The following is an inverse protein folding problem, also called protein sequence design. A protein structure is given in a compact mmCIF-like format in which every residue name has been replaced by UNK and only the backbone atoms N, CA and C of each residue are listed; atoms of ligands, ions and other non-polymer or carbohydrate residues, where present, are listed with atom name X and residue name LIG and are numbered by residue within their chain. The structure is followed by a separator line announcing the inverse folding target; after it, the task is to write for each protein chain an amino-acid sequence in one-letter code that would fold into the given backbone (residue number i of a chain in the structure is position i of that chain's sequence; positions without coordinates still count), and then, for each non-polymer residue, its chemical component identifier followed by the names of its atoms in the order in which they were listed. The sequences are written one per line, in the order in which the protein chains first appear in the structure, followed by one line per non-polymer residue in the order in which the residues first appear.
data_IF_085700924558
#
_entry.id   IF_085700924558
#
_cell.length_a   1.000
_cell.length_b   1.000
_cell.length_c   1.000
_cell.angle_alpha   90.00
_cell.angle_beta   90.00
_cell.angle_gamma   90.00
#
_symmetry.space_group_name_H-M   'P 1'
#
loop_
_entity.id
_entity.type
_entity.pdbx_description
1 polymer ?
#
# COMPACT_ATOMS: atom_id res chain seq x y z
N UNK A 1 -22.45 6.36 -24.80
CA UNK A 1 -22.31 7.23 -24.45
C UNK A 1 -20.72 7.71 -24.89
N UNK A 2 -20.05 6.70 -25.38
CA UNK A 2 -18.52 6.54 -25.49
C UNK A 2 -18.04 6.94 -27.13
N UNK A 3 -19.40 6.62 -27.81
CA UNK A 3 -18.87 7.13 -29.40
C UNK A 3 -18.98 8.65 -30.05
N UNK A 4 -19.22 9.60 -28.33
CA UNK A 4 -19.46 11.25 -28.92
C UNK A 4 -18.03 11.59 -28.43
N UNK A 5 -17.01 10.95 -27.29
CA UNK A 5 -16.21 11.51 -26.94
C UNK A 5 -14.99 11.43 -28.28
N UNK A 6 -15.27 9.99 -28.89
CA UNK A 6 -14.08 9.75 -29.84
C UNK A 6 -14.50 10.67 -31.20
N UNK A 7 -15.46 11.32 -30.96
CA UNK A 7 -15.22 12.35 -32.80
C UNK A 7 -14.86 13.62 -32.30
N UNK A 8 -14.81 14.31 -31.12
CA UNK A 8 -14.74 15.52 -30.59
C UNK A 8 -12.94 15.92 -30.30
N UNK A 9 -12.28 15.18 -29.78
CA UNK A 9 -10.58 15.10 -29.72
C UNK A 9 -9.67 15.42 -30.97
N UNK A 10 -11.12 16.08 -32.36
CA UNK A 10 -10.21 16.16 -33.54
C UNK A 10 -9.22 17.10 -33.46
N UNK A 11 -7.96 16.68 -33.59
CA UNK A 11 -6.58 17.37 -34.22
C UNK A 11 -6.22 18.83 -33.83
N UNK A 12 -6.23 19.50 -32.84
CA UNK A 12 -5.56 19.88 -32.02
C UNK A 12 -4.59 19.66 -30.98
N UNK A 13 -3.15 19.94 -31.30
CA UNK A 13 -2.15 19.78 -30.54
C UNK A 13 -2.36 20.17 -29.03
N UNK A 14 -3.12 21.00 -28.50
CA UNK A 14 -3.00 21.40 -27.61
C UNK A 14 -4.61 20.07 -26.76
N UNK A 15 -5.14 19.71 -27.51
CA UNK A 15 -6.15 18.81 -26.71
C UNK A 15 -5.88 17.27 -26.52
N UNK A 16 -4.71 17.33 -27.54
CA UNK A 16 -3.99 15.87 -27.14
C UNK A 16 -3.21 15.69 -26.36
N UNK A 17 -1.88 17.06 -25.89
CA UNK A 17 -1.52 17.43 -24.61
C UNK A 17 -2.17 17.08 -23.51
N UNK A 18 -3.22 17.58 -23.40
CA UNK A 18 -4.45 17.38 -21.98
C UNK A 18 -4.60 15.88 -22.27
N UNK A 19 -5.24 15.63 -23.06
CA UNK A 19 -6.01 14.63 -22.77
C UNK A 19 -4.13 13.22 -22.44
N UNK A 20 -3.36 13.31 -22.70
CA UNK A 20 -2.29 12.97 -22.64
C UNK A 20 -1.63 12.69 -20.91
N UNK A 21 -1.50 13.99 -20.67
CA UNK A 21 -1.52 14.86 -18.74
C UNK A 21 -2.64 14.33 -18.36
N UNK A 22 -3.38 14.50 -18.45
CA UNK A 22 -4.86 13.41 -17.74
C UNK A 22 -4.50 12.33 -17.92
N UNK A 23 -4.17 11.93 -18.76
CA UNK A 23 -4.00 10.17 -18.77
C UNK A 23 -2.93 10.07 -17.73
N UNK A 24 -1.66 10.20 -18.21
CA UNK A 24 -0.48 10.56 -17.15
C UNK A 24 -0.75 10.76 -15.68
N UNK A 25 -1.11 11.50 -15.29
CA UNK A 25 -1.83 11.84 -13.99
C UNK A 25 -2.34 10.76 -12.94
N UNK A 26 -3.45 10.38 -13.94
CA UNK A 26 -4.28 9.14 -13.61
C UNK A 26 -3.17 8.57 -13.16
N UNK A 27 -2.29 7.76 -13.98
CA UNK A 27 -1.25 6.50 -14.43
C UNK A 27 -0.47 6.55 -12.60
N UNK A 28 -0.22 8.01 -12.55
CA UNK A 28 0.16 8.21 -11.21
C UNK A 28 -0.08 7.91 -9.91
N UNK A 29 -1.44 8.18 -9.89
CA UNK A 29 -2.49 7.71 -8.81
C UNK A 29 -2.75 6.72 -8.69
N UNK A 30 -2.57 5.67 -9.87
CA UNK A 30 -2.90 3.97 -9.89
C UNK A 30 -1.26 3.28 -9.48
N UNK A 31 -0.15 3.61 -9.89
CA UNK A 31 1.43 3.90 -9.55
C UNK A 31 1.36 3.61 -7.67
N UNK A 32 0.79 5.00 -7.43
CA UNK A 32 0.91 5.25 -6.20
C UNK A 32 0.59 4.51 -5.22
N UNK A 33 -0.86 3.84 -5.64
CA UNK A 33 -1.83 3.45 -4.98
C UNK A 33 -1.14 2.20 -4.42
N UNK A 34 -0.15 1.28 -5.87
CA UNK A 34 -0.27 0.38 -6.09
C UNK A 34 1.27 -0.02 -5.04
N UNK A 35 1.87 0.99 -5.29
CA UNK A 35 3.32 1.00 -4.50
C UNK A 35 2.89 1.11 -2.61
N UNK A 36 2.05 1.64 -2.36
CA UNK A 36 1.20 1.95 -0.65
C UNK A 36 1.09 0.51 -0.43
N UNK A 37 -0.14 -0.31 -1.81
CA UNK A 37 -0.31 -1.32 -1.83
C UNK A 37 0.41 -2.97 -0.84
N UNK A 38 1.69 -2.44 -1.99
CA UNK A 38 2.88 -3.20 -1.60
C UNK A 38 3.42 -3.31 -0.44
N UNK A 39 3.70 -2.48 0.28
CA UNK A 39 4.18 -2.01 1.46
C UNK A 39 3.63 -2.21 2.49
N UNK A 40 1.70 -2.38 2.38
CA UNK A 40 1.06 -2.62 3.54
C UNK A 40 1.16 -4.07 3.62
N UNK A 41 0.94 -4.94 2.17
CA UNK A 41 1.00 -6.36 2.02
C UNK A 41 2.39 -7.06 2.58
N UNK A 42 3.21 -6.36 2.88
CA UNK A 42 4.41 -6.96 3.18
C UNK A 42 4.52 -6.72 4.48
N UNK A 43 4.00 -5.74 5.21
CA UNK A 43 4.07 -5.97 6.57
C UNK A 43 2.71 -6.44 6.81
N UNK A 44 1.69 -6.81 6.81
CA UNK A 44 0.85 -8.00 6.99
C UNK A 44 1.39 -8.81 6.24
N UNK A 45 1.91 -9.66 5.74
CA UNK A 45 2.64 -11.08 5.57
C UNK A 45 3.70 -11.29 6.74
N UNK A 46 4.66 -10.48 6.84
CA UNK A 46 5.61 -10.41 8.14
C UNK A 46 5.27 -10.80 9.42
N UNK A 47 4.26 -10.04 9.64
CA UNK A 47 3.42 -10.22 10.80
C UNK A 47 2.17 -11.56 11.09
N UNK A 48 1.36 -12.00 9.54
CA UNK A 48 0.84 -13.17 10.09
C UNK A 48 2.41 -14.29 9.63
N UNK A 49 3.38 -14.36 9.21
CA UNK A 49 4.24 -15.45 9.15
C UNK A 49 4.76 -15.64 10.47
N UNK A 50 5.41 -14.01 11.11
CA UNK A 50 5.93 -14.64 12.42
C UNK A 50 4.37 -15.13 13.54
N UNK A 51 3.56 -14.64 13.27
CA UNK A 51 2.57 -14.88 14.40
C UNK A 51 1.74 -15.97 14.56
N UNK A 52 1.80 -16.66 13.76
CA UNK A 52 0.31 -18.00 12.68
C UNK A 52 1.68 -18.84 13.50
N UNK A 53 2.88 -19.03 13.83
CA UNK A 53 3.51 -20.75 14.28
C UNK A 53 2.98 -20.65 15.75
N UNK A 54 3.71 -19.17 16.50
CA UNK A 54 3.27 -19.37 18.00
C UNK A 54 1.88 -19.23 18.26
N UNK A 55 0.77 -19.25 17.39
CA UNK A 55 -0.82 -19.11 18.12
C UNK A 55 -1.11 -20.52 17.57
N UNK A 56 -0.56 -21.47 16.78
CA UNK A 56 -1.01 -22.68 16.27
C UNK A 56 -0.33 -23.48 17.80
N UNK A 57 0.93 -23.39 18.18
CA UNK A 57 1.54 -24.18 19.16
C UNK A 57 1.13 -23.66 20.76
N UNK A 58 0.32 -22.37 20.45
CA UNK A 58 -0.47 -21.98 21.52
C UNK A 58 -1.48 -22.75 21.73
N UNK A 59 -2.68 -22.98 20.99
CA UNK A 59 -3.67 -23.60 20.84
C UNK A 59 -3.37 -25.32 20.79
N UNK A 60 -2.61 -25.81 20.44
CA UNK A 60 -1.67 -27.29 20.41
C UNK A 60 -1.29 -27.15 22.04
N UNK A 61 -0.88 -26.62 22.60
CA UNK A 61 -0.54 -26.73 23.95
C UNK A 61 -1.55 -26.40 25.17
N UNK A 62 -2.67 -25.54 25.01
CA UNK A 62 -3.67 -25.55 25.50
C UNK A 62 -4.56 -26.92 25.33
N UNK A 63 -4.59 -27.36 23.99
CA UNK A 63 -5.61 -29.04 24.42
C UNK A 63 -4.51 -30.13 24.86
N UNK A 64 -3.54 -30.32 24.77
CA UNK A 64 -2.57 -30.95 25.72
C UNK A 64 -3.09 -30.90 27.14
N UNK A 65 -2.86 -29.92 27.58
CA UNK A 65 -3.33 -29.15 28.97
C UNK A 65 -4.51 -29.52 29.42
N UNK A 66 -5.50 -29.53 28.45
CA UNK A 66 -6.98 -30.17 28.71
C UNK A 66 -7.25 -31.27 28.75
N UNK A 67 -6.62 -32.22 28.20
CA UNK A 67 -6.47 -33.55 28.34
C UNK A 67 -5.82 -34.25 28.96
N UNK A 68 -4.76 -33.73 29.37
CA UNK A 68 -3.82 -34.33 30.75
C UNK A 68 -4.79 -34.23 31.83
N UNK A 69 -5.36 -32.25 32.24
CA UNK A 69 -6.08 -32.19 32.96
C UNK A 69 -7.46 -33.04 33.14
N UNK A 70 -7.88 -33.84 32.22
CA UNK A 70 -8.68 -34.73 32.07
C UNK A 70 -8.19 -36.33 31.99
N UNK A 71 -7.24 -36.50 31.58
CA UNK A 71 -6.43 -37.81 32.28
C UNK A 71 -6.25 -37.98 33.70
N UNK A 72 -5.78 -37.29 34.47
CA UNK A 72 -5.48 -36.98 35.81
C UNK A 72 -6.86 -36.96 36.56
N UNK A 73 -7.83 -36.14 35.86
CA UNK A 73 -9.11 -36.27 36.90
C UNK A 73 -9.32 -37.57 36.90
N UNK A 74 -9.42 -38.51 35.92
CA UNK A 74 -10.07 -39.81 35.94
C UNK A 74 -8.82 -40.72 36.42
N UNK A 75 -7.74 -40.44 36.25
CA UNK A 75 -6.67 -41.59 37.43
C UNK A 75 -6.57 -41.24 38.87
N UNK A 76 -7.43 -40.05 39.03
CA UNK A 76 -7.50 -39.57 40.51
C UNK A 76 -8.56 -40.70 41.19
N UNK A 77 -9.85 -40.54 40.08
CA UNK A 77 -11.21 -41.41 40.51
C UNK A 77 -10.55 -42.88 40.30
N UNK A 78 -9.83 -43.41 39.42
CA UNK A 78 -9.15 -44.71 39.53
C UNK A 78 -8.74 -45.14 40.82
N UNK A 79 -8.01 -44.18 41.14
CA UNK A 79 -7.03 -44.23 43.00
C UNK A 79 -7.96 -44.54 43.59
N UNK A 80 -8.83 -43.30 43.72
CA UNK A 80 -9.90 -43.65 45.37
C UNK A 80 -10.83 -44.63 45.21
N UNK A 81 -11.14 -45.12 43.55
CA UNK A 81 -12.02 -46.52 44.18
C UNK A 81 -11.03 -48.04 44.04
N UNK A 82 -9.41 -47.92 43.98
CA UNK A 82 -9.04 -49.37 44.31
C UNK A 82 -8.51 -49.48 45.39
N UNK A 83 -8.72 -50.43 45.91
CA UNK A 83 -8.46 -51.30 47.33
C UNK A 83 -7.48 -50.73 47.89
N UNK A 84 -7.40 -50.24 49.08
CA UNK A 84 -6.25 -50.20 50.20
C UNK A 84 -5.49 -51.24 50.58
N UNK A 85 -6.27 -52.57 49.93
CA UNK A 85 -5.28 -53.73 50.41
C UNK A 85 -4.20 -53.85 48.88
N UNK A 86 -4.47 -53.26 48.38
CA UNK A 86 -3.72 -53.49 47.23
C UNK A 86 -2.61 -52.44 47.22
N UNK A 87 -1.64 -52.60 47.86
CA UNK A 87 -0.23 -50.92 47.63
C UNK A 87 0.49 -51.37 46.73
N UNK A 88 0.68 -52.28 45.79
CA UNK A 88 1.41 -52.10 44.60
C UNK A 88 0.75 -51.24 43.42
N UNK A 89 -0.01 -51.79 43.54
CA UNK A 89 -1.45 -50.70 42.29
C UNK A 89 -1.97 -49.03 43.26
N UNK A 90 -1.84 -48.74 44.04
CA UNK A 90 -2.05 -47.30 44.70
C UNK A 90 -0.71 -47.12 44.62
N UNK A 91 0.80 -47.15 44.67
CA UNK A 91 1.58 -47.33 44.61
C UNK A 91 2.08 -46.69 42.53
N UNK A 92 2.03 -47.54 42.14
CA UNK A 92 1.99 -47.18 40.79
C UNK A 92 0.77 -46.23 40.37
N UNK A 93 -0.78 -45.87 40.71
CA UNK A 93 -1.43 -45.26 40.38
C UNK A 93 -0.67 -43.79 40.91
N UNK A 94 -0.40 -43.52 42.07
CA UNK A 94 0.54 -42.23 42.61
C UNK A 94 1.34 -42.05 41.81
N UNK A 95 2.55 -42.80 41.48
CA UNK A 95 3.72 -42.71 40.12
C UNK A 95 3.10 -41.83 39.01
N UNK A 96 1.62 -42.15 38.07
CA UNK A 96 1.45 -41.82 37.25
C UNK A 96 0.88 -41.14 37.51
N UNK A 97 -0.15 -40.18 38.62
CA UNK A 97 -0.52 -39.14 39.00
C UNK A 97 0.62 -37.99 39.36
N UNK A 98 1.88 -38.32 39.74
CA UNK A 98 3.07 -37.31 39.83
C UNK A 98 3.66 -37.34 38.48
N UNK A 99 3.46 -37.88 37.62
CA UNK A 99 4.21 -37.92 36.13
C UNK A 99 3.41 -36.81 35.58
N UNK A 100 2.03 -37.39 35.41
CA UNK A 100 0.84 -36.43 35.08
C UNK A 100 0.63 -35.05 35.51
N UNK A 101 1.36 -34.94 36.90
CA UNK A 101 1.25 -32.94 37.96
C UNK A 101 2.06 -32.41 36.79
N UNK A 102 3.54 -33.34 36.65
CA UNK A 102 4.53 -32.85 36.34
C UNK A 102 4.36 -32.21 34.74
N UNK A 103 3.91 -32.69 33.73
CA UNK A 103 3.39 -32.95 32.51
C UNK A 103 2.62 -31.72 32.47
N UNK A 104 1.58 -31.99 33.18
CA UNK A 104 0.68 -30.28 33.72
C UNK A 104 1.38 -28.98 34.01
N UNK A 105 2.29 -28.93 34.49
CA UNK A 105 3.15 -28.18 34.87
C UNK A 105 3.81 -27.33 34.10
N UNK A 106 4.61 -28.35 33.00
CA UNK A 106 5.42 -28.04 31.95
C UNK A 106 4.77 -27.60 31.11
N UNK A 107 3.08 -28.18 30.66
CA UNK A 107 2.74 -27.38 29.47
C UNK A 107 1.72 -26.25 30.13
N UNK A 108 1.93 -25.98 31.35
CA UNK A 108 1.17 -24.73 31.65
C UNK A 108 2.36 -23.24 31.43
N UNK A 109 3.67 -23.77 31.57
CA UNK A 109 4.86 -22.60 31.42
C UNK A 109 5.04 -22.96 30.05
N UNK A 110 5.01 -23.92 29.41
CA UNK A 110 5.23 -23.94 27.77
C UNK A 110 4.02 -22.85 27.64
N UNK A 111 3.08 -22.77 27.83
CA UNK A 111 1.38 -21.83 27.48
C UNK A 111 2.01 -20.48 27.45
N UNK A 112 2.62 -20.37 28.80
CA UNK A 112 2.99 -19.04 28.91
C UNK A 112 4.07 -18.70 28.32
N UNK A 113 4.96 -19.56 28.14
CA UNK A 113 6.32 -18.73 27.41
C UNK A 113 5.40 -18.72 25.98
N UNK A 114 4.66 -18.86 25.17
CA UNK A 114 4.05 -18.84 23.61
C UNK A 114 3.60 -17.14 24.07
N UNK A 115 2.26 -17.45 25.41
CA UNK A 115 1.62 -16.01 25.76
C UNK A 115 2.97 -15.01 25.42
N UNK A 116 4.06 -15.00 26.30
CA UNK A 116 5.28 -13.96 26.02
C UNK A 116 5.81 -13.41 25.21
N UNK A 117 5.95 -14.78 24.41
CA UNK A 117 6.39 -14.52 22.94
C UNK A 117 5.86 -13.59 22.07
N UNK A 118 3.77 -13.28 22.12
CA UNK A 118 3.40 -12.82 22.15
C UNK A 118 2.95 -11.12 22.33
N UNK A 119 3.27 -10.88 23.40
CA UNK A 119 3.26 -10.03 24.46
C UNK A 119 1.69 -9.91 25.17
N UNK A 120 1.36 -11.32 25.39
CA UNK A 120 -0.25 -11.32 25.72
C UNK A 120 0.05 -11.62 27.16
N UNK A 121 -0.82 -10.83 27.83
CA UNK A 121 -0.75 -11.05 29.12
C UNK A 121 -1.98 -12.18 30.01
N UNK A 122 -2.92 -12.14 29.00
CA UNK A 122 -3.99 -12.24 29.02
C UNK A 122 -4.59 -13.36 27.90
N UNK A 123 -5.85 -14.31 28.45
CA UNK A 123 -6.42 -15.39 27.43
C UNK A 123 -6.75 -14.51 26.30
N UNK A 124 -7.57 -13.22 26.96
CA UNK A 124 -8.48 -12.09 26.06
C UNK A 124 -7.52 -11.83 25.36
N UNK A 125 -6.42 -10.97 25.58
CA UNK A 125 -5.46 -10.89 24.54
C UNK A 125 -4.74 -11.74 23.53
N UNK A 126 -4.56 -13.26 23.97
CA UNK A 126 -4.44 -13.96 23.08
C UNK A 126 -5.79 -14.40 21.74
N UNK A 127 -7.04 -14.10 22.39
CA UNK A 127 -7.94 -14.34 21.66
C UNK A 127 -8.30 -13.13 20.36
N UNK A 128 -7.42 -11.75 21.22
CA UNK A 128 -7.74 -10.33 20.42
C UNK A 128 -6.53 -10.63 19.48
N UNK A 129 -5.10 -11.39 19.72
CA UNK A 129 -4.41 -11.71 18.54
C UNK A 129 -4.81 -12.51 17.35
N UNK A 130 -5.18 -13.44 17.81
CA UNK A 130 -5.85 -14.54 16.86
C UNK A 130 -6.54 -13.92 15.93
N UNK A 131 -8.08 -13.06 16.44
CA UNK A 131 -8.82 -12.13 15.72
C UNK A 131 -8.49 -11.51 14.59
N UNK A 132 -7.35 -10.88 15.24
CA UNK A 132 -6.68 -9.59 14.31
C UNK A 132 -5.72 -10.16 13.27
N UNK A 133 -4.91 -11.51 13.32
CA UNK A 133 -4.52 -12.23 12.17
C UNK A 133 -5.59 -12.87 11.28
N UNK A 134 -6.78 -13.18 11.47
CA UNK A 134 -7.63 -13.40 10.73
C UNK A 134 -8.29 -11.92 10.23
N UNK A 135 -8.63 -11.11 10.73
CA UNK A 135 -8.89 -9.78 9.81
C UNK A 135 -7.77 -9.66 8.65
N UNK A 136 -6.06 -9.74 9.35
CA UNK A 136 -4.94 -9.30 8.42
C UNK A 136 -5.09 -10.08 7.37
N UNK A 137 -5.60 -11.42 7.32
CA UNK A 137 -5.34 -12.35 6.01
C UNK A 137 -6.71 -11.64 5.53
N UNK A 138 -7.97 -11.47 5.72
CA UNK A 138 -9.04 -10.89 4.82
C UNK A 138 -8.32 -9.42 4.23
N UNK A 139 -7.74 -9.05 5.08
CA UNK A 139 -7.47 -7.26 4.53
C UNK A 139 -6.23 -8.12 3.26
N UNK A 140 -5.02 -8.70 3.28
CA UNK A 140 -4.34 -9.43 2.15
C UNK A 140 -5.31 -9.72 0.84
N UNK A 141 -6.15 -10.27 1.09
CA UNK A 141 -7.19 -10.83 0.18
C UNK A 141 -7.54 -9.93 -0.58
N UNK A 142 -8.66 -8.60 0.13
CA UNK A 142 -8.71 -7.53 -0.85
C UNK A 142 -7.43 -6.45 -1.05
N UNK A 143 -6.62 -6.59 -0.88
CA UNK A 143 -5.35 -6.31 -1.41
C UNK A 143 -4.66 -6.29 -2.43
N UNK A 144 -5.08 -8.15 -2.65
CA UNK A 144 -4.75 -8.57 -3.82
C UNK A 144 -5.91 -8.52 -4.97
N UNK A 145 -6.75 -8.07 -4.99
CA UNK A 145 -8.09 -7.90 -5.57
C UNK A 145 -7.85 -6.28 -5.94
N UNK A 146 -7.48 -5.29 -5.17
CA UNK A 146 -7.22 -4.51 -5.56
C UNK A 146 -5.65 -3.68 -6.49
N UNK A 147 -4.77 -4.63 -6.33
CA UNK A 147 -3.87 -4.63 -6.92
C UNK A 147 -3.79 -5.32 -8.22
N UNK A 148 -4.84 -6.32 -8.40
CA UNK A 148 -5.04 -6.91 -9.82
C UNK A 148 -5.89 -5.73 -10.79
N UNK A 149 -7.13 -5.39 -9.85
CA UNK A 149 -8.11 -4.00 -10.56
C UNK A 149 -6.58 -2.97 -10.75
N UNK A 150 -6.06 -2.17 -10.26
CA UNK A 150 -5.01 -1.26 -10.43
C UNK A 150 -4.16 -1.61 -11.71
N UNK A 151 -3.45 -2.61 -11.32
CA UNK A 151 -3.02 -3.11 -12.65
C UNK A 151 -3.21 -3.59 -13.92
N UNK A 152 -4.81 -3.96 -14.12
CA UNK A 152 -5.86 -3.73 -15.26
C UNK A 152 -5.48 -2.00 -15.67
N UNK A 153 -5.72 -1.41 -14.79
CA UNK A 153 -6.46 -0.21 -15.29
C UNK A 153 -5.15 1.07 -16.11
N UNK A 154 -3.91 0.36 -14.95
CA UNK A 154 -2.72 0.63 -15.56
C UNK A 154 -2.60 0.50 -16.47
N UNK A 155 -2.54 -0.74 -17.31
CA UNK A 155 -2.48 -1.30 -18.64
C UNK A 155 -3.52 -0.77 -19.49
N UNK A 156 -4.85 -0.75 -19.31
CA UNK A 156 -5.21 -0.04 -20.08
C UNK A 156 -5.13 1.80 -20.31
N UNK A 157 -4.73 2.36 -19.69
CA UNK A 157 -4.19 3.91 -19.18
C UNK A 157 -3.35 3.73 -20.24
N UNK A 158 -2.04 2.97 -20.00
CA UNK A 158 -0.69 2.65 -21.03
C UNK A 158 -1.33 2.73 -22.70
N UNK A 159 -2.43 1.39 -22.66
CA UNK A 159 -2.56 1.36 -24.17
C UNK A 159 -3.03 2.90 -24.60
N UNK A 160 -3.90 3.10 -24.08
CA UNK A 160 -4.63 4.47 -24.55
C UNK A 160 -3.28 5.69 -24.54
N UNK A 161 -2.35 5.84 -24.03
CA UNK A 161 -1.58 6.85 -23.90
C UNK A 161 -0.84 6.90 -25.25
N UNK A 162 -0.29 5.03 -24.79
CA UNK A 162 0.64 5.14 -26.53
C UNK A 162 -0.28 4.70 -28.13
N UNK A 163 -1.70 4.68 -27.79
CA UNK A 163 -2.86 4.66 -29.08
C UNK A 163 -2.72 6.53 -29.57
N UNK A 164 -2.83 7.41 -28.20
CA UNK A 164 -3.03 8.67 -28.94
C UNK A 164 -1.77 9.36 -29.51
N UNK A 165 -0.75 8.87 -28.59
CA UNK A 165 0.49 9.23 -29.17
C UNK A 165 1.43 9.21 -30.55
N UNK A 166 1.01 7.68 -30.96
CA UNK A 166 0.85 6.95 -32.46
C UNK A 166 0.43 8.11 -33.42
N UNK A 167 -0.34 8.30 -33.31
CA UNK A 167 -1.11 9.22 -34.15
C UNK A 167 -1.00 10.62 -35.15
N UNK A 168 0.09 10.83 -33.90
CA UNK A 168 0.96 12.37 -34.27
C UNK A 168 2.15 12.17 -35.25
N UNK A 169 2.59 13.00 -35.75
CA UNK A 169 3.59 13.03 -36.80
C UNK A 169 5.00 13.40 -36.25
N UNK A 170 5.96 13.26 -36.54
CA UNK A 170 7.19 13.36 -36.15
C UNK A 170 7.35 15.19 -36.06
N UNK A 171 6.89 15.83 -37.08
CA UNK A 171 6.41 17.68 -37.11
C UNK A 171 6.06 18.01 -36.25
N UNK A 172 5.18 17.43 -35.27
CA UNK A 172 4.34 18.22 -34.35
C UNK A 172 4.89 17.88 -33.09
N UNK A 173 5.99 16.87 -32.79
CA UNK A 173 6.53 16.51 -31.45
C UNK A 173 6.76 17.51 -30.55
N UNK A 174 7.51 18.36 -31.35
CA UNK A 174 7.80 19.81 -29.94
C UNK A 174 7.23 20.81 -30.05
N UNK A 175 6.00 21.25 -30.43
CA UNK A 175 5.07 21.64 -30.27
C UNK A 175 3.95 20.65 -29.39
N UNK A 176 4.10 19.60 -29.44
CA UNK A 176 3.37 18.78 -28.42
C UNK A 176 4.08 18.82 -26.99
N UNK A 177 4.95 18.53 -27.31
CA UNK A 177 6.32 18.83 -25.97
C UNK A 177 6.09 20.33 -25.45
N UNK A 178 5.90 21.39 -25.97
CA UNK A 178 5.27 22.39 -25.50
C UNK A 178 4.32 22.80 -24.61
N UNK A 179 3.25 22.25 -25.20
CA UNK A 179 1.72 21.98 -25.14
C UNK A 179 1.90 21.21 -23.79
N UNK A 180 2.37 20.06 -23.62
CA UNK A 180 2.43 18.74 -22.68
C UNK A 180 2.95 19.90 -21.24
N UNK A 181 4.30 20.44 -21.62
CA UNK A 181 5.02 21.13 -20.18
C UNK A 181 4.14 22.00 -19.87
N UNK A 182 3.21 22.93 -20.56
CA UNK A 182 2.28 23.84 -19.81
C UNK A 182 1.33 23.47 -19.29
N UNK A 183 0.58 22.50 -19.87
CA UNK A 183 -0.14 21.29 -18.73
C UNK A 183 0.09 20.93 -17.74
N UNK A 184 1.79 20.18 -17.86
CA UNK A 184 2.19 19.75 -16.56
C UNK A 184 2.36 20.35 -15.44
N UNK A 185 2.23 21.48 -15.25
CA UNK A 185 2.29 22.53 -14.37
C UNK A 185 1.39 22.51 -13.45
N UNK A 186 0.32 22.17 -14.55
CA UNK A 186 -1.51 22.26 -13.22
C UNK A 186 -1.53 20.98 -12.87
N UNK A 187 -1.59 19.69 -13.78
CA UNK A 187 -1.72 18.47 -13.44
C UNK A 187 -0.69 17.64 -12.07
N UNK A 188 0.22 18.31 -12.34
CA UNK A 188 1.39 17.90 -11.15
C UNK A 188 0.60 18.54 -9.60
N UNK A 189 0.39 19.56 -9.16
CA UNK A 189 -0.12 20.23 -8.00
C UNK A 189 -1.73 19.00 -7.77
N UNK A 190 -2.59 19.27 -9.01
CA UNK A 190 -4.02 18.56 -8.70
C UNK A 190 -3.38 16.88 -8.38
N UNK A 191 -2.98 16.33 -9.62
CA UNK A 191 -2.27 14.98 -8.69
C UNK A 191 -2.26 14.37 -7.62
N UNK A 192 -1.13 15.14 -6.56
CA UNK A 192 -0.41 15.64 -5.76
C UNK A 192 -2.09 16.15 -4.63
N UNK A 193 -2.82 17.05 -5.00
CA UNK A 193 -3.78 17.17 -4.25
C UNK A 193 -4.81 15.83 -3.74
N UNK A 194 -4.88 15.45 -5.22
CA UNK A 194 -5.87 14.25 -4.97
C UNK A 194 -5.25 13.13 -3.97
N UNK A 195 -4.22 12.91 -4.24
CA UNK A 195 -3.16 12.11 -3.20
C UNK A 195 -3.31 12.14 -1.46
N UNK A 196 -2.95 13.89 -1.15
CA UNK A 196 -2.97 14.27 -0.42
C UNK A 196 -4.48 14.03 0.49
N UNK A 197 -5.53 14.15 -0.27
CA UNK A 197 -6.95 13.85 -0.11
C UNK A 197 -7.42 12.91 0.34
N UNK A 198 -6.61 11.56 -0.24
CA UNK A 198 -7.00 9.84 -0.18
C UNK A 198 -6.03 9.78 1.24
N UNK A 199 -4.72 9.91 1.15
CA UNK A 199 -3.86 8.95 1.98
C UNK A 199 -3.35 10.45 3.31
N UNK A 200 -3.88 11.66 3.37
CA UNK A 200 -4.09 12.18 4.78
C UNK A 200 -2.44 12.42 5.14
N UNK A 201 -2.47 11.89 6.25
CA UNK A 201 -0.93 11.37 7.04
C UNK A 201 -0.24 10.13 6.07
N UNK A 202 -0.90 9.09 6.16
CA UNK A 202 -0.28 8.46 4.94
C UNK A 202 0.67 8.54 3.37
N UNK A 203 0.28 9.97 3.36
CA UNK A 203 1.01 10.63 1.92
C UNK A 203 2.24 10.70 2.34
N UNK A 204 3.55 10.54 1.36
CA UNK A 204 5.06 9.90 1.63
C UNK A 204 5.14 10.91 -0.06
N UNK A 205 5.82 12.32 -0.27
CA UNK A 205 6.54 12.70 -1.27
C UNK A 205 7.69 11.34 -2.27
N UNK A 206 8.30 10.84 -1.55
CA UNK A 206 9.19 9.81 -1.60
C UNK A 206 8.24 8.69 -2.60
N UNK A 207 7.34 8.09 -2.30
CA UNK A 207 6.13 7.43 -3.12
C UNK A 207 5.59 8.01 -4.55
N UNK A 208 5.46 9.22 -3.93
CA UNK A 208 4.94 10.22 -5.20
C UNK A 208 5.85 10.56 -6.80
N UNK A 209 6.98 11.01 -6.00
CA UNK A 209 8.70 10.60 -6.82
C UNK A 209 8.97 9.10 -7.54
N UNK A 210 8.50 8.29 -6.77
CA UNK A 210 9.06 6.94 -6.93
C UNK A 210 8.00 6.75 -8.39
N UNK A 211 6.52 6.93 -8.47
CA UNK A 211 5.17 6.51 -8.75
C UNK A 211 5.47 7.64 -10.24
N UNK A 212 6.20 8.52 -10.17
CA UNK A 212 6.18 9.60 -10.87
C UNK A 212 7.55 8.52 -12.13
N UNK A 213 8.76 8.01 -11.79
CA UNK A 213 9.43 7.65 -12.52
C UNK A 213 9.68 6.60 -12.58
N UNK A 214 7.89 5.58 -12.64
CA UNK A 214 8.16 4.49 -13.04
C UNK A 214 7.08 4.43 -13.73
N UNK A 215 6.12 5.63 -13.97
CA UNK A 215 5.32 6.10 -15.01
C UNK A 215 5.93 6.68 -16.59
N UNK A 216 7.44 7.62 -16.19
CA UNK A 216 7.70 8.07 -17.20
C UNK A 216 8.58 6.88 -17.85
N UNK A 217 9.37 5.90 -17.18
CA UNK A 217 9.80 5.13 -17.34
C UNK A 217 8.87 4.02 -18.75
N UNK A 218 7.91 3.78 -18.16
CA UNK A 218 6.95 2.92 -18.85
C UNK A 218 6.11 3.52 -20.17
N UNK A 219 5.94 4.80 -19.84
CA UNK A 219 5.68 5.72 -21.08
C UNK A 219 7.01 5.83 -21.92
N UNK A 220 7.99 5.56 -21.66
CA UNK A 220 9.05 6.24 -22.67
C UNK A 220 9.54 7.60 -22.48
N UNK A 221 9.31 8.17 -21.80
CA UNK A 221 9.10 9.47 -21.80
C UNK A 221 11.06 10.03 -21.04
N UNK A 222 11.63 10.79 -21.51
CA UNK A 222 12.57 11.43 -20.54
C UNK A 222 12.92 12.51 -20.13
N UNK A 223 12.24 12.68 -18.67
CA UNK A 223 12.18 13.31 -17.59
C UNK A 223 13.04 14.85 -17.87
N UNK A 224 14.63 14.53 -18.05
CA UNK A 224 15.29 15.02 -18.73
C UNK A 224 14.66 16.19 -19.90
N UNK A 225 14.61 15.56 -20.70
CA UNK A 225 13.99 16.83 -21.91
C UNK A 225 12.72 17.26 -21.49
N UNK A 226 11.86 16.48 -20.71
CA UNK A 226 10.78 17.72 -20.57
C UNK A 226 11.69 18.87 -19.38
N UNK A 227 12.45 18.50 -18.17
CA UNK A 227 12.79 19.55 -17.82
C UNK A 227 13.58 20.62 -18.24
N UNK A 228 14.61 20.10 -19.06
CA UNK A 228 15.27 20.99 -20.17
C UNK A 228 14.41 21.96 -20.72
N UNK A 229 13.56 21.42 -21.60
CA UNK A 229 12.56 22.37 -22.38
C UNK A 229 11.91 23.18 -21.14
N UNK A 230 11.66 22.64 -20.42
CA UNK A 230 10.84 23.68 -19.67
C UNK A 230 11.36 24.99 -18.89
N UNK A 231 12.61 24.48 -18.63
CA UNK A 231 13.85 26.09 -18.47
C UNK A 231 14.11 26.85 -19.63
N UNK A 232 14.11 26.07 -20.56
CA UNK A 232 14.27 27.10 -21.77
C UNK A 232 13.12 27.59 -22.01
N UNK A 233 11.85 27.28 -22.50
CA UNK A 233 10.49 27.93 -22.03
C UNK A 233 10.17 28.78 -21.50
N UNK A 234 10.46 28.83 -19.57
CA UNK A 234 10.73 29.94 -18.97
C UNK A 234 11.59 31.30 -19.42
N UNK A 235 13.40 31.09 -19.29
CA UNK A 235 13.60 31.98 -20.21
C UNK A 235 13.23 32.70 -21.65
N UNK A 236 12.27 32.14 -22.70
CA UNK A 236 12.46 32.36 -23.37
C UNK A 236 10.87 33.53 -23.24
N UNK A 237 9.88 33.23 -22.17
CA UNK A 237 8.77 34.19 -21.83
C UNK A 237 9.78 35.11 -20.78
N UNK A 238 10.53 35.49 -20.40
CA UNK A 238 11.08 36.17 -19.37
C UNK A 238 11.90 37.15 -20.11
N UNK A 239 12.49 36.72 -21.30
CA UNK A 239 13.28 37.48 -22.39
C UNK A 239 11.53 37.95 -23.13
N UNK A 240 11.05 37.99 -23.33
CA UNK A 240 10.06 38.24 -24.03
C UNK A 240 8.86 39.29 -23.11
N UNK A 241 9.24 38.88 -21.82
CA UNK A 241 8.65 40.21 -21.12
C UNK A 241 9.25 41.36 -20.87
N UNK A 242 10.75 40.63 -20.77
CA UNK A 242 11.98 42.24 -21.07
C UNK A 242 11.37 43.03 -22.26
N UNK A 243 11.76 42.40 -23.08
CA UNK A 243 11.63 42.98 -24.54
C UNK A 243 9.56 43.55 -24.69
N UNK A 244 8.86 43.41 -24.20
CA UNK A 244 7.32 43.84 -24.16
C UNK A 244 7.69 44.86 -22.86
N UNK A 245 8.37 45.12 -21.96
CA UNK A 245 8.47 46.21 -21.15
C UNK A 245 9.41 47.61 -21.50
N UNK A 246 10.40 46.77 -21.87
CA UNK A 246 11.04 48.13 -22.66
C UNK A 246 10.44 48.74 -24.07
N UNK A 247 9.61 48.65 -24.33
CA UNK A 247 9.30 48.43 -25.36
C UNK A 247 7.36 49.64 -25.18
N UNK A 248 6.96 49.86 -23.97
CA UNK A 248 6.54 50.91 -22.96
C UNK A 248 6.68 52.22 -23.12
N UNK A 249 6.02 52.61 -23.93
CA UNK A 249 6.31 54.41 -24.46
C UNK A 249 6.13 55.03 -22.78
N UNK A 250 6.99 55.55 -21.76
CA UNK A 250 7.12 56.50 -20.60
C UNK A 250 5.52 57.20 -21.08
N UNK A 251 4.95 57.38 -20.11
CA UNK A 251 3.66 58.41 -20.21
C UNK A 251 4.46 59.39 -19.69
N UNK A 252 4.69 60.68 -20.82
CA UNK A 252 4.94 61.75 -19.92
C UNK A 252 3.70 62.44 -18.88
N UNK A 253 4.68 62.68 -17.98
CA UNK A 253 3.55 63.29 -16.71
C UNK A 253 3.76 64.66 -17.50
N UNK A 254 2.45 64.70 -18.06
CA UNK A 254 2.23 66.67 -18.24
C UNK A 254 1.47 67.15 -16.83
N UNK A 255 2.84 67.98 -16.33
CA UNK A 255 2.65 69.44 -15.54
C UNK A 255 1.42 70.22 -15.81
N UNK A 256 0.88 70.45 -14.94
CA UNK A 256 -0.07 71.76 -15.01
C UNK A 256 0.00 72.10 -13.73
N UNK A 257 1.16 72.95 -13.48
CA UNK A 257 1.23 74.45 -12.62
C UNK A 257 0.04 75.51 -13.01
N UNK A 258 -1.10 75.28 -11.98
CA UNK A 258 -1.32 77.07 -11.48
C UNK A 258 -2.84 76.86 -11.32
#
# INVERSE_FOLDING_TARGET
MVEKLTKAVKESIPAIAEALENIRGHMILLQYHLLHNRMQTASLKERITSTTPILKEYQATKNKLREKKTEKKTLMEKQKQTSIFSPLKQIKLSQQLTTLTEDIEELKFQKEQLMYQLYCHSETEMKQTENAISLMNKNLEKLEEQKDRLTGQLAEDTERFQKIKSKLSPEQSDTLLDERITIRETVIPETRSKLQDVFGNKFEHSRLRNSTDMIDTALGEDSTVFRERAIQKRWEQEQNHQKNQHLKPKKKSRDFER
#
